data_IF_515593992174
#
_entry.id   IF_515593992174
#
_cell.length_a   1.000
_cell.length_b   1.000
_cell.length_c   1.000
_cell.angle_alpha   90.00
_cell.angle_beta   90.00
_cell.angle_gamma   90.00
#
_symmetry.space_group_name_H-M   'P 1'
#
loop_
_entity.id
_entity.type
_entity.pdbx_description
1 polymer ?
#
# COMPACT_ATOMS: atom_id res chain seq x y z
N UNK A 1 -24.28 1.64 19.01
CA UNK A 1 -22.90 2.30 19.21
C UNK A 1 -22.27 2.34 17.55
N UNK A 2 -22.29 3.32 16.98
CA UNK A 2 -21.34 3.68 15.50
C UNK A 2 -20.30 3.99 16.13
N UNK A 3 -19.11 2.84 15.94
CA UNK A 3 -17.92 3.45 15.78
C UNK A 3 -17.16 3.46 14.95
N UNK A 4 -17.40 5.14 14.29
CA UNK A 4 -17.22 5.84 13.30
C UNK A 4 -15.73 5.72 13.16
N UNK A 5 -14.82 5.26 11.93
CA UNK A 5 -13.90 5.36 11.81
C UNK A 5 -13.07 6.93 11.82
N UNK A 6 -12.07 7.13 12.28
CA UNK A 6 -11.92 8.65 12.29
C UNK A 6 -12.01 8.92 10.93
N UNK A 7 -12.64 10.28 10.29
CA UNK A 7 -13.37 10.67 9.56
C UNK A 7 -12.08 12.03 8.85
N UNK A 8 -10.80 11.59 8.22
CA UNK A 8 -10.35 12.44 8.01
C UNK A 8 -11.22 13.38 6.86
N UNK A 9 -11.28 14.55 7.40
CA UNK A 9 -12.02 15.60 6.95
C UNK A 9 -11.64 15.77 5.24
N UNK A 10 -12.92 15.28 4.21
CA UNK A 10 -12.37 15.15 3.01
C UNK A 10 -12.63 16.31 2.22
N UNK A 11 -12.15 17.24 2.71
CA UNK A 11 -12.46 18.83 2.53
C UNK A 11 -10.74 19.73 2.36
N UNK A 12 -9.73 18.81 3.17
CA UNK A 12 -8.51 19.72 2.64
C UNK A 12 -7.99 19.63 1.52
N UNK A 13 -7.69 21.00 1.36
CA UNK A 13 -7.08 21.05 -0.07
C UNK A 13 -5.45 20.90 0.04
N UNK A 14 -5.01 20.27 1.09
CA UNK A 14 -3.74 20.26 1.53
C UNK A 14 -3.25 18.51 1.50
N UNK A 15 -2.32 18.39 0.59
CA UNK A 15 -2.18 16.52 0.54
C UNK A 15 -1.58 15.97 2.04
N UNK A 16 -2.01 14.79 1.96
CA UNK A 16 -1.59 14.30 3.12
C UNK A 16 -0.30 13.30 3.05
N UNK A 17 0.70 13.35 4.02
CA UNK A 17 2.35 13.43 4.13
C UNK A 17 1.97 12.03 5.12
N UNK A 18 2.55 10.61 4.76
CA UNK A 18 2.76 9.81 5.59
C UNK A 18 4.23 9.38 5.36
N UNK A 19 4.90 9.07 6.46
CA UNK A 19 5.89 8.50 6.76
C UNK A 19 6.18 7.07 6.46
N UNK A 20 7.03 6.33 5.44
CA UNK A 20 6.65 5.07 5.39
C UNK A 20 8.27 4.18 5.92
N UNK A 21 8.07 3.31 6.80
CA UNK A 21 9.43 2.91 7.15
C UNK A 21 8.68 1.06 7.09
N UNK A 22 9.95 0.49 6.95
CA UNK A 22 10.00 -1.11 7.50
C UNK A 22 9.56 -1.62 8.61
N UNK A 23 8.57 -2.34 9.18
CA UNK A 23 8.53 -2.92 10.31
C UNK A 23 9.61 -4.15 10.16
N UNK A 24 10.54 -3.72 10.97
CA UNK A 24 11.34 -5.03 11.59
C UNK A 24 10.40 -6.16 12.84
N UNK A 25 10.14 -7.19 12.75
CA UNK A 25 9.32 -7.66 14.37
C UNK A 25 10.88 -7.91 14.29
N UNK A 26 10.66 -7.55 16.00
CA UNK A 26 12.14 -8.18 17.12
C UNK A 26 11.90 -9.39 17.36
N UNK A 27 12.41 -9.83 17.97
CA UNK A 27 13.31 -11.53 18.14
C UNK A 27 12.31 -12.38 19.07
N UNK A 28 11.42 -11.32 19.16
CA UNK A 28 9.84 -11.72 20.02
C UNK A 28 8.57 -12.55 19.43
N UNK A 29 8.70 -12.08 18.27
CA UNK A 29 7.84 -12.75 17.21
C UNK A 29 7.89 -13.59 15.89
N UNK A 30 7.55 -15.00 16.02
CA UNK A 30 8.28 -15.88 15.79
C UNK A 30 7.78 -16.40 14.60
N UNK A 31 8.23 -15.22 13.44
CA UNK A 31 7.94 -15.47 12.42
C UNK A 31 8.38 -13.77 11.56
N UNK A 32 9.72 -13.79 10.91
CA UNK A 32 9.93 -12.33 10.28
C UNK A 32 8.90 -11.96 9.04
N UNK A 33 8.04 -11.45 9.53
CA UNK A 33 6.93 -10.91 8.64
C UNK A 33 7.72 -9.14 8.53
N UNK A 34 8.01 -9.00 7.21
CA UNK A 34 8.23 -7.77 6.63
C UNK A 34 7.16 -7.32 6.29
N UNK A 35 6.95 -5.84 7.16
CA UNK A 35 6.13 -5.09 7.26
C UNK A 35 5.94 -4.02 6.58
N UNK A 36 5.00 -2.90 6.48
CA UNK A 36 5.10 -1.50 6.32
C UNK A 36 4.31 -1.00 7.37
N UNK A 37 5.17 0.34 7.70
CA UNK A 37 4.56 1.75 9.07
C UNK A 37 4.50 2.62 8.54
N UNK A 38 3.01 3.23 8.53
CA UNK A 38 2.85 4.74 7.88
C UNK A 38 2.02 5.37 9.57
N UNK A 39 2.95 6.12 9.26
CA UNK A 39 3.25 7.34 10.73
C UNK A 39 2.80 8.29 9.59
N UNK A 40 1.92 9.64 10.81
CA UNK A 40 2.23 10.67 10.32
C UNK A 40 3.59 11.62 10.80
N UNK A 41 3.73 13.33 10.51
CA UNK A 41 4.54 13.66 10.28
C UNK A 41 4.87 13.85 12.03
N UNK A 42 4.13 14.06 12.88
CA UNK A 42 4.52 13.93 14.56
C UNK A 42 5.04 12.22 14.96
N UNK A 43 5.10 11.39 13.59
CA UNK A 43 5.60 9.94 14.35
C UNK A 43 4.34 9.14 15.09
N UNK A 44 2.86 9.51 15.24
CA UNK A 44 2.21 8.77 15.27
C UNK A 44 1.81 7.46 14.40
N UNK A 45 1.71 6.49 14.58
CA UNK A 45 1.17 5.15 14.02
C UNK A 45 -0.24 5.20 13.04
N UNK A 46 -0.50 5.52 12.11
CA UNK A 46 -1.91 5.89 10.95
C UNK A 46 -1.68 4.33 10.41
N UNK A 47 -1.40 3.64 10.17
CA UNK A 47 -1.53 2.45 9.38
C UNK A 47 -0.24 1.57 9.28
N UNK A 48 -0.45 0.06 9.16
CA UNK A 48 0.58 -0.83 9.82
C UNK A 48 -0.49 -2.01 8.48
N UNK A 49 0.75 -2.51 7.65
CA UNK A 49 0.82 -3.56 6.12
C UNK A 49 1.20 -4.84 6.99
N UNK A 50 0.91 -5.56 7.59
CA UNK A 50 1.60 -7.01 8.10
C UNK A 50 1.62 -7.97 7.28
N UNK A 51 2.84 -8.92 7.19
CA UNK A 51 1.97 -10.34 6.66
C UNK A 51 1.75 -11.15 8.04
N UNK A 52 0.49 -11.94 7.24
CA UNK A 52 0.38 -12.69 8.24
C UNK A 52 0.92 -14.12 7.27
N UNK A 53 1.53 -14.67 8.22
CA UNK A 53 1.89 -16.07 8.01
C UNK A 53 0.47 -17.37 7.79
N UNK A 54 0.06 -17.62 6.87
CA UNK A 54 -0.79 -18.37 6.56
C UNK A 54 -0.02 -20.01 6.19
N UNK A 55 -0.72 -20.95 6.26
CA UNK A 55 -0.45 -21.96 5.40
C UNK A 55 0.45 -22.11 3.96
N UNK A 56 1.90 -22.84 3.52
CA UNK A 56 2.81 -22.38 3.03
C UNK A 56 2.46 -22.22 1.62
N UNK A 57 1.21 -22.01 1.36
CA UNK A 57 0.39 -21.75 -0.42
C UNK A 57 -0.19 -20.03 -0.44
N UNK A 58 0.07 -19.50 0.12
CA UNK A 58 -1.00 -18.46 0.26
C UNK A 58 -0.20 -17.15 1.13
N UNK A 59 0.41 -16.04 0.06
CA UNK A 59 0.60 -15.24 0.88
C UNK A 59 -0.53 -14.00 1.07
N UNK A 60 -0.53 -13.55 2.39
CA UNK A 60 -1.83 -12.92 2.60
C UNK A 60 -1.14 -11.95 3.67
N UNK A 61 -1.62 -10.27 3.58
CA UNK A 61 -0.75 -9.53 3.97
C UNK A 61 -2.74 -8.99 4.33
N UNK A 62 -2.36 -7.58 5.39
CA UNK A 62 -3.61 -7.23 5.94
C UNK A 62 -2.97 -5.99 6.25
N UNK A 63 -3.92 -5.11 5.97
CA UNK A 63 -3.52 -3.72 6.53
C UNK A 63 -4.24 -3.24 7.90
N UNK A 64 -4.03 -2.82 8.31
CA UNK A 64 -4.29 -2.60 9.89
C UNK A 64 -4.49 -1.00 10.14
N UNK A 65 -5.51 -0.60 10.66
CA UNK A 65 -5.47 0.93 11.12
C UNK A 65 -4.59 1.22 12.47
N UNK A 66 -4.17 2.56 13.32
CA UNK A 66 -3.60 2.66 14.72
C UNK A 66 -3.94 1.74 15.44
N UNK A 67 -5.47 1.29 15.77
CA UNK A 67 -5.54 0.33 16.94
C UNK A 67 -5.54 -0.98 16.49
N UNK A 68 -5.08 -1.21 15.36
CA UNK A 68 -4.78 -2.98 15.18
C UNK A 68 -6.02 -3.32 14.29
N UNK A 69 -7.24 -2.54 14.15
CA UNK A 69 -8.09 -3.58 13.33
C UNK A 69 -7.55 -3.45 12.14
N UNK A 70 -8.29 -4.55 11.50
CA UNK A 70 -7.84 -5.37 10.36
C UNK A 70 -9.39 -4.51 9.21
N UNK A 71 -8.59 -3.78 8.15
CA UNK A 71 -9.15 -2.98 7.27
C UNK A 71 -9.22 -3.55 6.33
N UNK A 72 -8.18 -4.11 5.65
CA UNK A 72 -8.14 -4.57 3.98
C UNK A 72 -7.15 -5.75 4.35
N UNK A 73 -7.90 -6.92 3.65
CA UNK A 73 -7.10 -8.18 3.36
C UNK A 73 -6.65 -8.01 2.07
N UNK A 74 -5.23 -8.30 1.93
CA UNK A 74 -4.99 -8.16 -0.04
C UNK A 74 -3.76 -10.41 0.22
N UNK A 75 -4.68 -10.74 -0.82
CA UNK A 75 -3.95 -11.94 -1.34
C UNK A 75 -3.27 -11.81 -2.43
N UNK A 76 -2.19 -12.34 -2.58
CA UNK A 76 -1.45 -12.51 -4.02
C UNK A 76 -1.79 -14.02 -4.56
N UNK A 77 -2.29 -14.08 -6.21
CA UNK A 77 -2.44 -15.30 -6.54
C UNK A 77 -1.18 -15.47 -7.24
N UNK A 78 -1.70 -17.02 -8.00
CA UNK A 78 -0.54 -18.06 -7.80
C UNK A 78 -0.28 -17.12 -9.58
N UNK A 79 -1.12 -16.11 -9.97
CA UNK A 79 -0.50 -16.11 -11.67
C UNK A 79 0.33 -14.87 -11.28
N UNK A 80 0.68 -14.39 -9.84
CA UNK A 80 1.13 -13.38 -9.65
C UNK A 80 0.29 -12.03 -9.53
N UNK A 81 -1.06 -12.09 -9.62
CA UNK A 81 -1.95 -10.83 -9.39
C UNK A 81 -2.34 -10.40 -7.73
N UNK A 82 -3.40 -9.85 -7.83
CA UNK A 82 -3.64 -9.28 -6.33
C UNK A 82 -5.20 -9.10 -5.92
N UNK A 83 -5.68 -9.14 -5.31
CA UNK A 83 -7.09 -9.20 -4.45
C UNK A 83 -7.25 -8.51 -3.67
N UNK A 84 -7.79 -7.55 -3.57
CA UNK A 84 -7.78 -6.96 -1.55
C UNK A 84 -9.16 -6.74 -1.36
N UNK A 85 -10.04 -7.59 -0.49
CA UNK A 85 -11.39 -7.65 0.44
C UNK A 85 -11.52 -6.58 1.54
N UNK A 86 -12.29 -6.67 2.10
CA UNK A 86 -13.03 -5.96 3.34
C UNK A 86 -12.58 -7.22 4.45
N UNK A 87 -13.33 -8.13 3.95
CA UNK A 87 -13.21 -9.28 5.06
C UNK A 87 -12.35 -10.48 4.74
N UNK A 88 -11.72 -11.31 5.85
CA UNK A 88 -10.76 -12.48 5.26
C UNK A 88 -11.44 -13.89 4.69
N UNK A 89 -12.45 -13.72 4.76
CA UNK A 89 -13.17 -14.87 3.76
C UNK A 89 -12.95 -15.15 2.70
N UNK A 90 -12.36 -14.26 1.89
CA UNK A 90 -12.73 -14.01 0.07
C UNK A 90 -13.84 -13.94 -0.17
N UNK A 91 -15.10 -13.34 0.00
CA UNK A 91 -16.34 -14.06 -0.28
C UNK A 91 -16.28 -12.78 -1.63
N UNK A 92 -16.86 -12.98 -2.85
CA UNK A 92 -16.62 -11.99 -4.18
C UNK A 92 -17.45 -10.90 -3.80
N UNK A 93 -18.82 -10.43 -2.75
CA UNK A 93 -19.06 -9.63 -2.15
C UNK A 93 -18.11 -8.56 -1.45
N UNK A 94 -16.94 -9.12 -0.80
CA UNK A 94 -15.96 -8.22 -0.07
C UNK A 94 -14.89 -7.99 -1.21
N UNK A 95 -14.88 -8.25 -2.41
CA UNK A 95 -14.07 -7.67 -2.67
C UNK A 95 -13.86 -6.18 -3.66
N UNK A 96 -12.67 -5.79 -2.86
CA UNK A 96 -12.47 -4.09 -3.30
C UNK A 96 -11.91 -4.11 -5.06
N UNK A 97 -10.46 -4.62 -5.04
CA UNK A 97 -10.01 -4.57 -6.18
C UNK A 97 -9.28 -5.42 -6.42
N UNK A 98 -9.14 -5.38 -7.94
CA UNK A 98 -8.18 -6.70 -8.54
C UNK A 98 -6.95 -5.82 -9.02
N UNK A 99 -5.80 -6.08 -8.83
CA UNK A 99 -4.17 -5.78 -9.30
C UNK A 99 -3.68 -6.84 -10.10
N UNK A 100 -3.20 -6.59 -11.79
CA UNK A 100 -2.32 -6.72 -12.22
C UNK A 100 -1.05 -6.30 -12.18
N UNK A 101 -0.44 -7.07 -13.00
CA UNK A 101 1.25 -6.57 -13.48
C UNK A 101 0.87 -6.79 -14.78
N UNK A 102 1.23 -5.19 -15.46
CA UNK A 102 1.19 -5.18 -16.58
C UNK A 102 2.35 -5.11 -17.43
N UNK A 103 3.85 -4.38 -16.70
CA UNK A 103 4.89 -4.51 -17.08
C UNK A 103 6.27 -4.38 -15.71
N UNK A 104 7.16 -5.63 -16.27
CA UNK A 104 7.87 -5.79 -14.99
C UNK A 104 9.34 -5.63 -16.05
N UNK A 105 9.92 -4.29 -15.97
CA UNK A 105 11.33 -4.57 -16.51
C UNK A 105 12.53 -4.13 -15.60
N UNK A 106 13.85 -3.72 -15.71
CA UNK A 106 14.76 -3.53 -14.63
C UNK A 106 14.31 -1.94 -14.87
N UNK A 107 13.78 -1.03 -15.62
CA UNK A 107 13.50 0.51 -15.75
C UNK A 107 12.14 0.56 -14.87
N UNK A 108 11.68 -0.54 -14.99
CA UNK A 108 10.33 0.27 -14.50
C UNK A 108 9.53 -0.71 -13.73
N UNK A 109 8.20 -0.91 -13.09
CA UNK A 109 7.08 -1.81 -12.86
C UNK A 109 5.86 -1.17 -12.89
N UNK A 110 4.96 -1.55 -13.80
CA UNK A 110 3.22 -0.95 -13.84
C UNK A 110 2.76 -2.08 -13.44
N UNK A 111 1.51 -1.61 -12.92
CA UNK A 111 0.37 -2.18 -12.29
C UNK A 111 -0.75 -1.68 -12.69
N UNK A 112 -2.17 -2.33 -13.61
CA UNK A 112 -3.13 -1.93 -13.45
C UNK A 112 -4.19 -2.47 -12.50
N UNK A 113 -4.90 -1.33 -11.79
CA UNK A 113 -5.97 -1.66 -10.56
C UNK A 113 -7.45 -1.50 -10.87
N UNK A 114 -8.36 -2.40 -10.94
CA UNK A 114 -10.03 -2.50 -11.08
C UNK A 114 -10.37 -2.82 -10.01
N UNK A 115 -11.32 -1.15 -9.63
CA UNK A 115 -11.95 -1.64 -8.14
C UNK A 115 -13.63 -2.29 -8.91
N UNK A 116 -14.11 -3.18 -7.96
CA UNK A 116 -14.86 -3.83 -8.22
C UNK A 116 -16.21 -3.07 -7.27
N UNK A 117 -16.89 -2.51 -8.25
CA UNK A 117 -18.25 -1.55 -7.86
C UNK A 117 -19.53 -2.71 -8.11
N UNK A 118 -20.47 -2.06 -7.96
CA UNK A 118 -21.93 -2.81 -8.72
C UNK A 118 -22.16 -2.86 -9.79
N UNK A 119 -21.39 -1.89 -10.58
CA UNK A 119 -21.56 -2.00 -11.83
C UNK A 119 -20.43 -2.85 -12.79
N UNK A 120 -20.49 -4.32 -13.13
CA UNK A 120 -19.80 -4.96 -13.24
C UNK A 120 -19.07 -4.81 -15.09
N UNK A 121 -20.40 -4.19 -15.79
CA UNK A 121 -20.10 -4.22 -16.78
C UNK A 121 -18.74 -3.19 -18.17
N UNK A 122 -18.11 -2.53 -17.54
CA UNK A 122 -16.81 -1.51 -17.99
C UNK A 122 -15.82 -2.19 -17.37
N UNK A 123 -14.74 -3.26 -17.32
CA UNK A 123 -13.85 -3.51 -17.24
C UNK A 123 -12.31 -2.32 -17.69
N UNK A 124 -12.89 -0.86 -17.20
CA UNK A 124 -11.63 -0.23 -17.43
C UNK A 124 -10.76 0.04 -16.59
N UNK A 125 -9.60 -0.08 -16.34
CA UNK A 125 -8.36 -0.02 -15.09
C UNK A 125 -8.98 1.36 -14.66
N UNK A 126 -9.72 1.28 -12.92
CA UNK A 126 -9.63 2.38 -12.16
C UNK A 126 -8.70 3.00 -11.81
N UNK A 127 -7.44 2.57 -12.10
CA UNK A 127 -6.39 3.41 -11.54
C UNK A 127 -5.13 2.69 -12.11
N UNK A 128 -3.68 3.13 -12.11
CA UNK A 128 -2.48 2.82 -13.03
C UNK A 128 -1.63 3.20 -11.91
N UNK A 129 -0.57 2.46 -11.03
CA UNK A 129 0.41 2.48 -10.62
C UNK A 129 1.67 1.66 -11.34
N UNK A 130 2.16 3.47 -11.73
CA UNK A 130 4.05 3.30 -12.07
C UNK A 130 4.70 3.55 -11.13
N UNK A 131 5.74 3.12 -11.44
CA UNK A 131 7.64 3.31 -10.71
C UNK A 131 8.67 2.14 -10.39
N UNK A 132 9.03 2.27 -9.86
CA UNK A 132 10.78 1.58 -9.69
C UNK A 132 11.13 0.70 -8.46
N UNK A 133 10.74 -0.14 -8.26
CA UNK A 133 11.26 -1.08 -6.81
C UNK A 133 12.52 -0.94 -6.39
N UNK A 134 13.39 -0.42 -7.03
CA UNK A 134 14.80 -0.40 -6.96
C UNK A 134 14.54 1.42 -5.83
N UNK A 135 13.84 2.46 -6.52
CA UNK A 135 14.13 4.00 -6.36
C UNK A 135 13.30 4.16 -5.27
N UNK A 136 12.06 3.14 -4.82
CA UNK A 136 10.97 3.10 -4.09
C UNK A 136 10.19 4.72 -4.59
N UNK A 137 10.25 4.62 -5.48
CA UNK A 137 9.16 5.51 -6.21
C UNK A 137 7.96 4.68 -6.78
N UNK A 138 7.11 5.00 -6.12
CA UNK A 138 5.68 4.93 -7.02
C UNK A 138 4.36 5.86 -7.04
N UNK A 139 4.02 5.70 -8.49
CA UNK A 139 2.51 7.14 -8.67
C UNK A 139 1.66 6.14 -9.00
N UNK A 140 0.30 6.69 -8.26
CA UNK A 140 -0.68 6.10 -8.84
C UNK A 140 -1.33 7.03 -9.60
N UNK A 141 -1.88 6.44 -10.26
CA UNK A 141 -2.68 7.49 -11.58
C UNK A 141 -4.43 7.31 -10.93
N UNK A 142 -5.48 8.23 -11.16
CA UNK A 142 -6.41 7.47 -11.61
C UNK A 142 -7.22 8.35 -13.08
N UNK A 143 -7.00 7.87 -14.09
CA UNK A 143 -6.74 8.55 -15.37
C UNK A 143 -5.53 9.23 -15.87
N UNK A 144 -5.51 10.66 -15.68
CA UNK A 144 -4.72 11.43 -16.38
C UNK A 144 -4.31 12.38 -14.95
N UNK A 145 -4.92 12.12 -13.58
CA UNK A 145 -4.79 12.53 -12.46
C UNK A 145 -3.49 11.64 -11.66
N UNK A 146 -2.99 12.26 -10.79
CA UNK A 146 -1.85 11.84 -10.07
C UNK A 146 -2.67 12.16 -9.00
N UNK A 147 -2.96 10.67 -7.87
CA UNK A 147 -3.73 10.57 -6.57
C UNK A 147 -2.68 10.47 -5.26
N UNK A 148 -1.78 9.89 -5.96
CA UNK A 148 -0.62 9.48 -4.68
C UNK A 148 1.12 9.36 -5.48
N UNK A 149 1.51 9.50 -4.48
CA UNK A 149 3.27 9.66 -4.82
C UNK A 149 3.66 9.14 -4.12
N UNK A 150 5.15 7.74 -3.96
CA UNK A 150 6.00 7.84 -3.21
C UNK A 150 7.14 8.64 -3.32
N UNK A 151 8.10 9.02 -2.75
CA UNK A 151 9.98 9.66 -2.58
C UNK A 151 10.16 9.29 -1.86
N UNK A 152 11.63 8.46 -1.79
CA UNK A 152 12.77 8.69 -0.83
C UNK A 152 13.03 9.37 -0.40
N UNK A 153 13.58 9.38 0.95
CA UNK A 153 13.90 10.62 2.06
C UNK A 153 15.56 10.73 2.28
N UNK A 154 15.67 11.82 2.02
CA UNK A 154 17.07 11.84 1.71
C UNK A 154 17.39 12.71 2.88
N UNK A 155 18.25 12.84 3.70
CA UNK A 155 19.47 12.95 5.33
C UNK A 155 20.58 13.82 4.55
N UNK A 156 20.06 15.04 4.93
CA UNK A 156 21.78 15.73 4.92
C UNK A 156 22.33 15.57 6.33
N UNK A 157 23.84 14.90 6.06
CA UNK A 157 24.58 14.72 7.10
C UNK A 157 25.82 15.73 7.33
N UNK A 158 26.61 16.19 7.73
CA UNK A 158 27.99 16.87 8.26
C UNK A 158 28.65 16.45 7.09
N UNK A 159 28.51 14.82 6.58
CA UNK A 159 29.44 14.28 5.99
C UNK A 159 29.00 13.98 4.10
N UNK A 160 27.91 14.49 4.09
CA UNK A 160 27.34 13.96 2.64
C UNK A 160 25.66 13.81 3.21
N UNK A 161 25.35 13.57 1.55
CA UNK A 161 24.17 12.99 1.74
C UNK A 161 23.88 11.13 2.05
N UNK A 162 23.14 11.02 2.89
CA UNK A 162 22.53 9.88 3.21
C UNK A 162 21.42 9.33 2.72
N UNK A 163 21.20 8.45 1.73
CA UNK A 163 19.92 7.97 1.52
C UNK A 163 19.40 6.59 2.46
N UNK A 164 18.47 6.91 2.94
CA UNK A 164 17.67 6.09 3.95
C UNK A 164 16.75 5.23 2.78
N UNK A 165 17.42 3.85 2.89
CA UNK A 165 16.95 2.88 1.76
C UNK A 165 15.56 2.32 2.32
N UNK A 166 15.53 2.31 3.71
CA UNK A 166 14.30 1.80 4.27
C UNK A 166 13.05 3.21 4.69
N UNK A 167 13.40 3.98 4.70
CA UNK A 167 12.35 5.13 4.54
C UNK A 167 12.06 5.86 3.27
N UNK A 168 10.66 6.21 3.12
CA UNK A 168 10.08 7.04 2.30
C UNK A 168 8.68 7.71 2.50
N UNK A 169 8.98 9.00 1.93
CA UNK A 169 6.90 9.04 2.16
C UNK A 169 6.02 9.19 1.11
N UNK A 170 5.30 9.02 1.73
CA UNK A 170 3.75 8.55 0.99
C UNK A 170 2.58 10.26 1.24
N UNK A 171 2.82 10.91 -0.68
CA UNK A 171 2.31 12.12 -0.35
C UNK A 171 0.65 11.75 -1.20
N UNK A 172 -0.21 11.58 -0.43
CA UNK A 172 -1.61 11.61 -0.81
C UNK A 172 -2.44 12.73 -1.73
N UNK A 173 -3.00 13.09 -2.58
CA UNK A 173 -3.04 14.41 -3.05
C UNK A 173 -4.64 14.56 -2.63
N UNK A 174 -5.24 16.06 -2.48
CA UNK A 174 -6.58 16.35 -2.09
C UNK A 174 -7.60 15.56 -3.70
N UNK A 175 -8.65 15.10 -2.85
CA UNK A 175 -9.84 14.94 -3.93
C UNK A 175 -9.88 13.23 -4.16
N UNK A 176 -9.03 12.54 -3.74
CA UNK A 176 -9.12 10.99 -3.18
C UNK A 176 -9.58 10.82 -1.93
N UNK A 177 -10.71 10.49 -1.67
CA UNK A 177 -11.35 10.17 -0.09
C UNK A 177 -10.77 9.05 0.97
N UNK A 178 -10.19 7.55 -0.14
CA UNK A 178 -9.65 6.25 0.52
C UNK A 178 -8.35 6.12 0.22
N UNK A 179 -8.47 6.73 1.62
CA UNK A 179 -6.63 6.75 1.77
C UNK A 179 -6.29 5.34 2.22
N UNK A 180 -7.17 4.29 2.59
CA UNK A 180 -6.75 2.85 3.27
C UNK A 180 -6.83 1.73 2.10
N UNK A 181 -7.78 2.18 0.98
CA UNK A 181 -7.17 1.68 -0.70
C UNK A 181 -5.64 2.15 -1.16
N UNK A 182 -5.15 3.14 -0.80
CA UNK A 182 -3.88 3.95 -1.40
C UNK A 182 -2.97 3.45 -0.39
N UNK A 183 -2.84 3.25 0.56
CA UNK A 183 -1.92 2.76 1.23
C UNK A 183 -2.15 1.35 1.56
N UNK A 184 -3.00 0.64 0.57
CA UNK A 184 -3.15 -1.35 0.38
C UNK A 184 -2.10 -1.41 -0.85
N UNK A 185 -2.65 -0.51 -2.02
CA UNK A 185 -2.22 0.03 -3.32
C UNK A 185 -0.66 -0.02 -2.98
N UNK A 186 -0.18 0.68 -2.42
CA UNK A 186 1.17 1.32 -1.76
C UNK A 186 2.04 -0.21 -1.43
N UNK A 187 1.32 -0.92 -0.51
CA UNK A 187 1.79 -2.45 -0.18
C UNK A 187 1.83 -3.37 -1.40
N UNK A 188 1.02 -3.46 -1.63
CA UNK A 188 0.99 -4.16 -3.13
C UNK A 188 2.20 -4.28 -3.97
N UNK A 189 2.35 -3.01 -4.20
CA UNK A 189 3.17 -2.71 -5.47
C UNK A 189 4.85 -2.77 -4.43
N UNK A 190 4.90 -2.45 -3.38
CA UNK A 190 6.26 -2.98 -2.98
C UNK A 190 6.25 -4.48 -2.30
N UNK A 191 5.69 -5.60 -2.55
CA UNK A 191 5.20 -6.77 -1.96
C UNK A 191 5.84 -7.67 -3.03
N UNK A 192 5.99 -7.03 -4.39
CA UNK A 192 6.36 -7.20 -5.48
C UNK A 192 7.92 -8.00 -5.47
N UNK A 193 8.50 -7.82 -4.27
CA UNK A 193 10.25 -8.38 -4.49
C UNK A 193 10.08 -9.30 -2.99
N UNK A 194 10.53 -10.16 -4.12
CA UNK A 194 11.57 -11.59 -3.34
C UNK A 194 12.59 -11.18 -3.36
N UNK A 195 13.24 -9.91 -3.75
CA UNK A 195 14.51 -9.59 -3.83
C UNK A 195 15.21 -8.33 -3.19
N UNK A 196 15.42 -9.07 -1.54
CA UNK A 196 16.11 -8.43 -0.42
C UNK A 196 16.88 -9.33 -0.32
N UNK A 197 18.05 -9.16 -1.38
CA UNK A 197 19.05 -9.81 -0.90
C UNK A 197 20.05 -8.71 -0.51
#
# INVERSE_FOLDING_TARGET
MDISAPEFQANSHIPIDLLVSKAHCGLTCGGGGDGLRFTDSSGNLVFKVELLQSDKSTHKRVLLDASANPLIFIYRNNNGSWQAFKGDNREEKDLICRVERTMNSLSGTEFEVSIVGENWEESKSDFKMKGSLFYRSCTIYKGNSIVAQTSLMYKLGIQGVFMWRNRFRLTIFPGFVDHALIVALIGIFFDGRKLWI
#
